data_IF_611443483118
#
_entry.id   IF_611443483118
#
_cell.length_a   1.000
_cell.length_b   1.000
_cell.length_c   1.000
_cell.angle_alpha   90.00
_cell.angle_beta   90.00
_cell.angle_gamma   90.00
#
_symmetry.space_group_name_H-M   'P 1'
#
loop_
_entity.id
_entity.type
_entity.pdbx_description
1 polymer ?
#
# COMPACT_ATOMS: atom_id res chain seq x y z
N UNK A 1 16.56 9.32 -12.46
CA UNK A 1 15.10 8.71 -12.64
C UNK A 1 14.51 9.59 -12.05
N UNK A 2 13.29 9.95 -12.65
CA UNK A 2 12.39 10.67 -12.12
C UNK A 2 11.30 9.80 -11.25
N UNK A 3 11.08 10.22 -10.20
CA UNK A 3 10.06 9.10 -9.36
C UNK A 3 8.42 10.28 -9.23
N UNK A 4 7.57 9.65 -9.52
CA UNK A 4 6.59 10.40 -9.40
C UNK A 4 6.07 10.94 -8.29
N UNK A 5 5.27 11.98 -8.52
CA UNK A 5 4.96 12.58 -7.17
C UNK A 5 3.78 11.90 -6.44
N UNK A 6 4.37 11.52 -5.39
CA UNK A 6 3.35 10.48 -4.27
C UNK A 6 3.71 9.18 -4.33
N UNK A 7 5.09 8.68 -5.31
CA UNK A 7 5.85 7.21 -5.27
C UNK A 7 7.30 7.54 -4.79
N UNK A 8 7.17 6.53 -4.11
CA UNK A 8 8.75 6.04 -3.80
C UNK A 8 9.52 4.83 -4.07
N UNK A 9 10.94 4.86 -4.51
CA UNK A 9 11.63 3.49 -4.58
C UNK A 9 12.19 3.08 -3.15
N UNK A 10 11.91 1.40 -3.60
CA UNK A 10 12.04 0.77 -2.55
C UNK A 10 13.10 -0.27 -2.73
N UNK A 11 14.23 -0.59 -2.03
CA UNK A 11 15.45 -1.83 -2.43
C UNK A 11 14.55 -3.28 -1.56
N UNK A 12 14.87 -4.10 -1.79
CA UNK A 12 14.25 -5.47 -1.47
C UNK A 12 14.76 -6.59 -1.72
N UNK A 13 15.18 -7.24 -0.39
CA UNK A 13 16.15 -8.63 -0.46
C UNK A 13 16.48 -8.82 0.83
N UNK A 14 17.03 -9.88 1.03
CA UNK A 14 17.58 -10.23 2.43
C UNK A 14 19.25 -10.25 2.38
N UNK A 15 20.02 -9.47 3.43
CA UNK A 15 21.12 -9.57 3.19
C UNK A 15 21.86 -10.78 2.60
N UNK A 16 21.35 -11.89 2.60
CA UNK A 16 21.93 -13.22 2.47
C UNK A 16 21.50 -13.81 0.94
N UNK A 17 20.92 -12.60 0.47
CA UNK A 17 20.55 -13.24 -1.23
C UNK A 17 21.28 -12.43 -2.35
N UNK A 18 21.73 -12.89 -3.21
CA UNK A 18 22.56 -12.23 -4.73
C UNK A 18 21.40 -11.25 -4.82
N UNK A 19 19.71 -11.22 -4.73
CA UNK A 19 19.40 -10.29 -5.69
C UNK A 19 18.92 -9.89 -4.96
N UNK A 20 18.68 -8.03 -5.09
CA UNK A 20 17.92 -6.76 -5.03
C UNK A 20 17.62 -6.42 -5.67
N UNK A 21 16.25 -6.58 -5.67
CA UNK A 21 14.85 -5.63 -6.73
C UNK A 21 14.71 -4.43 -6.12
N UNK A 22 14.83 -3.51 -6.92
CA UNK A 22 14.27 -2.17 -6.78
C UNK A 22 12.75 -2.14 -7.31
N UNK A 23 11.74 -1.24 -6.46
CA UNK A 23 10.28 -1.11 -7.20
C UNK A 23 10.11 0.11 -6.95
N UNK A 24 9.29 0.87 -7.32
CA UNK A 24 8.50 1.97 -7.25
C UNK A 24 6.65 1.57 -6.56
N UNK A 25 7.09 2.40 -5.64
CA UNK A 25 5.36 2.38 -4.62
C UNK A 25 4.67 3.41 -4.47
N UNK A 26 3.59 3.54 -4.21
CA UNK A 26 2.94 4.73 -3.74
C UNK A 26 3.17 5.17 -2.17
N UNK A 27 3.55 6.13 -2.15
CA UNK A 27 3.44 6.57 -0.66
C UNK A 27 2.64 6.08 0.06
N UNK A 28 1.18 5.72 0.12
CA UNK A 28 0.37 5.50 0.61
C UNK A 28 0.15 3.99 1.42
N UNK A 29 1.35 3.70 0.88
CA UNK A 29 0.86 2.26 1.80
C UNK A 29 2.16 2.02 2.62
N UNK A 30 2.86 3.17 3.16
CA UNK A 30 3.78 3.10 4.49
C UNK A 30 2.44 3.26 5.38
N UNK A 31 1.30 3.73 5.18
CA UNK A 31 0.31 3.79 6.13
C UNK A 31 -0.59 2.53 5.96
N UNK A 32 -0.12 1.12 5.55
CA UNK A 32 -0.65 -0.17 5.31
C UNK A 32 -0.21 -0.81 7.01
N UNK A 33 -1.26 -1.32 7.56
CA UNK A 33 -0.34 -2.18 8.96
C UNK A 33 0.63 -3.32 8.42
N UNK A 34 0.21 -4.16 7.18
CA UNK A 34 1.16 -5.07 6.97
C UNK A 34 2.62 -4.64 6.32
N UNK A 35 2.69 -3.16 5.83
CA UNK A 35 3.95 -2.23 5.12
C UNK A 35 4.37 -1.98 6.52
N UNK A 36 3.96 -1.64 7.79
CA UNK A 36 4.59 -0.91 8.67
C UNK A 36 5.21 -2.00 9.41
N UNK A 37 4.80 -3.28 9.81
CA UNK A 37 5.62 -4.30 10.20
C UNK A 37 6.78 -4.74 9.35
N UNK A 38 6.81 -4.64 7.67
CA UNK A 38 8.19 -4.69 7.00
C UNK A 38 9.16 -2.90 7.73
N UNK A 39 8.49 -1.89 7.53
CA UNK A 39 9.24 -0.92 8.10
C UNK A 39 9.98 -1.11 9.81
N UNK A 40 9.15 -1.65 10.46
CA UNK A 40 9.75 -1.57 12.08
C UNK A 40 10.98 -2.78 11.86
N UNK A 41 10.75 -4.03 10.83
CA UNK A 41 12.24 -4.78 10.35
C UNK A 41 13.01 -4.05 10.37
N UNK A 42 12.79 -3.14 8.77
CA UNK A 42 13.98 -2.14 8.63
C UNK A 42 14.72 -1.52 9.19
N UNK A 43 14.41 -0.98 10.45
CA UNK A 43 14.15 0.09 11.20
C UNK A 43 15.00 -0.51 12.10
N UNK A 44 15.07 -1.94 12.66
CA UNK A 44 15.55 -2.72 13.55
C UNK A 44 17.43 -2.78 12.46
N UNK A 45 17.26 -3.59 11.60
CA UNK A 45 18.30 -3.61 10.75
C UNK A 45 19.07 -2.72 10.35
N UNK A 46 18.80 -1.65 9.70
CA UNK A 46 19.51 -0.52 9.10
C UNK A 46 19.27 0.27 9.95
N UNK A 47 18.22 0.33 10.85
CA UNK A 47 18.10 1.60 11.54
C UNK A 47 17.35 2.92 10.58
N UNK A 48 17.14 4.24 11.32
CA UNK A 48 15.91 4.66 10.65
C UNK A 48 16.58 6.27 10.16
N UNK A 49 18.21 6.22 9.76
CA UNK A 49 18.99 7.41 9.58
C UNK A 49 19.82 6.95 8.17
N UNK A 50 19.28 6.42 7.09
CA UNK A 50 19.58 5.64 5.73
C UNK A 50 19.14 6.81 4.67
N UNK A 51 20.61 7.15 4.14
CA UNK A 51 20.61 8.17 2.87
C UNK A 51 20.28 7.05 1.51
N UNK A 52 19.21 7.04 0.88
CA UNK A 52 18.89 6.88 -0.26
C UNK A 52 17.63 6.15 -0.27
N UNK A 53 17.10 5.22 -1.12
CA UNK A 53 16.39 4.46 -1.27
C UNK A 53 16.19 3.24 0.03
N UNK A 54 14.39 3.13 0.67
CA UNK A 54 13.85 2.99 1.43
C UNK A 54 14.44 1.44 1.40
N UNK A 55 15.22 0.63 1.88
CA UNK A 55 15.40 -1.03 1.99
C UNK A 55 14.37 -1.89 3.28
N UNK A 56 14.14 -3.07 2.41
CA UNK A 56 12.99 -4.00 3.24
C UNK A 56 13.73 -5.25 3.33
N UNK A 57 14.10 -5.40 4.48
CA UNK A 57 14.99 -6.82 4.99
C UNK A 57 13.84 -8.29 4.63
N UNK A 58 13.28 -8.51 3.32
CA UNK A 58 11.95 -9.30 2.95
C UNK A 58 12.79 -9.71 1.61
N UNK A 59 12.50 -11.01 1.53
CA UNK A 59 12.28 -11.65 0.50
C UNK A 59 11.88 -11.02 -0.80
N UNK A 60 11.98 -11.07 -2.25
CA UNK A 60 11.25 -10.28 -3.01
C UNK A 60 9.79 -10.59 -3.26
N UNK A 61 9.89 -12.22 -2.85
CA UNK A 61 8.19 -13.21 -2.63
C UNK A 61 7.41 -12.65 -2.01
N UNK A 62 7.92 -12.19 -0.84
CA UNK A 62 7.10 -11.92 0.58
C UNK A 62 6.73 -10.49 -0.10
N UNK A 63 7.27 -9.44 -0.43
CA UNK A 63 7.17 -8.01 -0.67
C UNK A 63 6.25 -8.41 -1.91
N UNK A 64 6.32 -9.05 -2.90
CA UNK A 64 4.93 -9.02 -3.65
C UNK A 64 3.80 -9.57 -3.12
N UNK A 65 3.74 -10.15 -2.29
CA UNK A 65 2.33 -10.90 -1.46
C UNK A 65 2.32 -9.70 -0.63
N UNK A 66 2.79 -9.09 0.13
CA UNK A 66 2.23 -7.86 0.66
C UNK A 66 1.81 -6.88 -0.06
N UNK A 67 2.43 -6.44 -1.00
CA UNK A 67 1.99 -5.53 -2.01
C UNK A 67 0.27 -6.25 -2.90
N UNK A 68 0.81 -7.32 -3.14
CA UNK A 68 -0.74 -8.00 -3.71
C UNK A 68 -1.96 -7.63 -2.37
N UNK A 69 -1.84 -7.99 -1.56
CA UNK A 69 -2.91 -7.62 -0.11
C UNK A 69 -3.03 -6.44 -0.42
N UNK A 70 -2.34 -5.29 0.04
CA UNK A 70 -2.65 -3.99 -0.11
C UNK A 70 -3.34 -3.13 -1.29
N UNK A 71 -3.31 -4.06 -2.15
CA UNK A 71 -4.22 -3.76 -3.84
C UNK A 71 -5.75 -4.42 -3.45
N UNK A 72 -5.71 -5.44 -2.75
CA UNK A 72 -6.73 -5.85 -2.80
C UNK A 72 -7.85 -5.22 -2.07
N UNK A 73 -7.52 -5.02 -0.42
CA UNK A 73 -7.68 -4.11 0.54
C UNK A 73 -8.23 -2.82 -0.29
N UNK A 74 -7.40 -2.31 -0.89
CA UNK A 74 -7.67 -0.84 -1.72
C UNK A 74 -8.81 -1.19 -2.66
N UNK A 75 -9.13 -2.13 -3.22
CA UNK A 75 -9.84 -2.52 -4.79
C UNK A 75 -11.50 -2.75 -3.83
N UNK A 76 -11.16 -3.72 -2.45
CA UNK A 76 -12.16 -3.79 -1.98
C UNK A 76 -13.50 -2.49 -1.41
N UNK A 77 -12.33 -1.58 -0.19
CA UNK A 77 -12.81 -0.21 -0.19
C UNK A 77 -13.17 0.60 -0.93
N UNK A 78 -12.94 0.97 -1.85
CA UNK A 78 -13.41 1.55 -3.02
C UNK A 78 -14.82 0.77 -4.21
N UNK A 79 -15.04 -0.45 -3.50
CA UNK A 79 -16.43 -0.70 -3.97
C UNK A 79 -17.33 -0.33 -3.30
N UNK A 80 -16.98 -0.56 -1.94
CA UNK A 80 -17.82 -0.82 -0.70
C UNK A 80 -18.30 0.47 -0.58
N UNK A 81 -17.63 1.55 -0.85
CA UNK A 81 -18.26 3.51 -1.01
C UNK A 81 -18.67 3.63 -2.38
N UNK A 82 -18.56 2.89 -3.68
CA UNK A 82 -19.38 3.15 -4.74
C UNK A 82 -21.07 2.36 -4.63
N UNK A 83 -21.13 1.62 -3.87
CA UNK A 83 -22.16 0.95 -3.26
C UNK A 83 -23.49 1.71 -2.12
N UNK A 84 -22.77 2.36 -1.29
CA UNK A 84 -23.01 3.24 -0.58
C UNK A 84 -23.64 4.20 -1.10
N UNK A 85 -23.26 5.09 -2.17
CA UNK A 85 -23.01 6.62 -2.97
C UNK A 85 -24.61 6.07 -4.18
N UNK A 86 -24.92 4.32 -4.49
CA UNK A 86 -25.91 4.57 -4.91
C UNK A 86 -27.14 4.04 -4.16
N UNK A 87 -26.83 3.67 -2.97
CA UNK A 87 -28.26 3.76 -2.37
C UNK A 87 -28.73 5.02 -1.38
N UNK A 88 -27.83 5.90 -1.51
CA UNK A 88 -28.27 7.25 -0.85
C UNK A 88 -28.87 8.28 -1.89
N UNK A 89 -29.04 7.68 -3.22
CA UNK A 89 -29.92 8.54 -3.93
C UNK A 89 -30.80 7.19 -4.93
N UNK A 90 -31.14 6.44 -4.54
CA UNK A 90 -32.39 6.12 -4.41
C UNK A 90 -33.13 5.96 -3.31
N UNK A 91 -32.70 6.24 -1.87
CA UNK A 91 -33.86 6.84 -0.52
C UNK A 91 -34.16 8.09 -0.96
N UNK A 92 -33.75 9.14 -1.83
CA UNK A 92 -34.46 10.61 -1.85
C UNK A 92 -35.31 10.25 -2.67
N UNK A 93 -35.50 9.11 -3.44
CA UNK A 93 -36.83 9.37 -4.51
C UNK A 93 -38.31 8.71 -4.36
N UNK A 94 -38.38 7.70 -2.83
CA UNK A 94 -39.08 7.78 -2.61
C UNK A 94 -39.86 8.52 -0.87
N UNK A 95 -39.23 9.99 -1.10
CA UNK A 95 -40.37 10.49 0.02
C UNK A 95 -40.89 11.61 -0.34
N UNK A 96 -41.34 11.49 -2.14
CA UNK A 96 -42.46 12.52 -2.57
C UNK A 96 -43.87 11.95 -2.82
N UNK A 97 -43.94 10.76 -2.81
CA UNK A 97 -45.39 9.61 -3.18
C UNK A 97 -46.03 9.68 -1.57
N UNK A 98 -45.63 9.96 -1.11
CA UNK A 98 -46.60 9.69 0.01
C UNK A 98 -47.21 11.26 1.00
N UNK A 99 -47.15 12.39 0.09
CA UNK A 99 -48.61 13.52 0.30
C UNK A 99 -49.76 13.51 -0.84
#
# INVERSE_FOLDING_TARGET
MKVKKGWMAVQVGLENEEKIERFEIPISYLYRPLFIELLDKAGEVYGYHVDGPLKLPCSVYEFLRVRAEIERDQAAASTYHRHRHHHHHHRHQYQLINH
#
